data_IF_016513110913
#
_entry.id   IF_016513110913
#
_cell.length_a   1.000
_cell.length_b   1.000
_cell.length_c   1.000
_cell.angle_alpha   90.00
_cell.angle_beta   90.00
_cell.angle_gamma   90.00
#
_symmetry.space_group_name_H-M   'P 1'
#
loop_
_entity.id
_entity.type
_entity.pdbx_description
1 polymer ?
#
# COMPACT_ATOMS: atom_id res chain seq x y z
N UNK A 1 -45.95 -35.43 39.58
CA UNK A 1 -44.38 -35.60 38.89
C UNK A 1 -44.30 -34.23 38.31
N UNK A 2 -43.18 -33.54 38.81
CA UNK A 2 -42.64 -31.87 37.90
C UNK A 2 -41.85 -32.26 37.02
N UNK A 3 -42.29 -32.02 36.10
CA UNK A 3 -41.10 -31.96 35.02
C UNK A 3 -40.12 -31.11 34.45
N UNK A 4 -38.78 -30.41 35.09
CA UNK A 4 -38.09 -29.56 35.10
C UNK A 4 -37.48 -29.39 33.57
N UNK A 5 -37.92 -28.20 32.97
CA UNK A 5 -36.97 -27.84 31.54
C UNK A 5 -35.81 -27.22 31.83
N UNK A 6 -34.83 -27.32 31.55
CA UNK A 6 -33.86 -26.73 31.78
C UNK A 6 -33.38 -26.60 29.79
N UNK A 7 -33.23 -24.99 30.33
CA UNK A 7 -33.08 -23.96 29.60
C UNK A 7 -31.47 -24.09 28.88
N UNK A 8 -31.40 -24.48 27.59
CA UNK A 8 -29.89 -24.99 26.98
C UNK A 8 -29.42 -23.10 26.73
N UNK A 9 -28.50 -22.74 27.34
CA UNK A 9 -28.02 -20.76 26.90
C UNK A 9 -27.03 -21.51 26.33
N UNK A 10 -27.68 -21.24 24.95
CA UNK A 10 -26.74 -20.66 23.85
C UNK A 10 -25.78 -19.79 24.40
N UNK A 11 -24.14 -19.44 24.49
CA UNK A 11 -23.04 -18.73 24.38
C UNK A 11 -22.66 -18.78 22.89
N UNK A 12 -23.41 -17.38 23.01
CA UNK A 12 -22.43 -16.32 21.67
C UNK A 12 -21.16 -16.35 21.74
N UNK A 13 -20.27 -16.77 21.05
CA UNK A 13 -18.68 -16.68 20.66
C UNK A 13 -18.60 -15.49 20.48
N UNK A 14 -18.38 -14.47 21.04
CA UNK A 14 -17.68 -13.35 21.02
C UNK A 14 -16.42 -13.52 19.93
N UNK A 15 -16.44 -12.65 19.17
CA UNK A 15 -15.41 -12.61 18.21
C UNK A 15 -14.56 -11.55 19.32
N UNK A 16 -12.98 -12.20 18.99
CA UNK A 16 -12.08 -11.44 19.46
C UNK A 16 -11.59 -10.35 18.90
N UNK A 17 -12.17 -8.96 20.22
CA UNK A 17 -11.97 -8.01 19.89
C UNK A 17 -10.79 -7.19 20.30
N UNK A 18 -10.09 -6.11 19.56
CA UNK A 18 -9.10 -5.98 19.92
C UNK A 18 -8.90 -5.27 21.27
N UNK A 19 -8.33 -6.06 21.88
CA UNK A 19 -7.98 -6.27 23.47
C UNK A 19 -6.72 -5.70 23.77
N UNK A 20 -6.46 -4.57 23.45
CA UNK A 20 -5.49 -3.53 23.61
C UNK A 20 -5.88 -2.47 24.09
N UNK A 21 -5.17 -0.75 24.56
CA UNK A 21 -5.67 0.21 24.54
C UNK A 21 -5.41 0.58 23.45
N UNK A 22 -6.07 -0.13 22.57
CA UNK A 22 -6.23 0.90 20.85
C UNK A 22 -7.18 2.12 21.06
N UNK A 23 -6.85 3.08 20.80
CA UNK A 23 -7.52 4.17 20.95
C UNK A 23 -8.58 3.94 19.43
N UNK A 24 -10.26 4.30 20.25
CA UNK A 24 -10.85 3.73 19.20
C UNK A 24 -10.67 4.62 17.92
N UNK A 25 -11.19 4.02 16.90
CA UNK A 25 -11.65 5.26 15.56
C UNK A 25 -11.45 6.25 15.37
N UNK A 26 -11.24 7.28 15.13
CA UNK A 26 -11.71 8.46 14.95
C UNK A 26 -11.45 9.30 13.72
N UNK A 27 -12.70 9.97 12.98
CA UNK A 27 -12.43 10.46 11.58
C UNK A 27 -11.44 11.43 11.97
N UNK A 28 -10.14 10.98 10.59
CA UNK A 28 -8.87 12.21 10.50
C UNK A 28 -9.15 12.57 9.09
N UNK A 29 -9.03 14.19 9.47
CA UNK A 29 -8.88 14.37 7.65
C UNK A 29 -7.49 13.96 7.04
N UNK A 30 -8.05 13.83 5.15
CA UNK A 30 -7.13 13.10 4.89
C UNK A 30 -5.48 13.53 4.87
N UNK A 31 -5.60 14.95 4.50
CA UNK A 31 -4.41 15.94 4.70
C UNK A 31 -3.49 16.23 5.94
N UNK A 32 -4.36 15.87 7.28
CA UNK A 32 -3.44 15.57 8.57
C UNK A 32 -3.00 14.43 8.42
N UNK A 33 -3.76 12.82 8.03
CA UNK A 33 -3.68 11.63 7.70
C UNK A 33 -2.30 11.86 7.17
N UNK A 34 -2.13 12.20 6.19
CA UNK A 34 -0.88 12.32 5.06
C UNK A 34 0.31 12.80 5.51
N UNK A 35 0.24 13.73 6.74
CA UNK A 35 1.14 14.61 7.33
C UNK A 35 1.44 13.37 8.43
N UNK A 36 0.83 12.52 9.24
CA UNK A 36 1.07 11.62 10.12
C UNK A 36 1.84 10.31 9.82
N UNK A 37 1.52 10.22 8.23
CA UNK A 37 2.10 8.81 7.52
C UNK A 37 3.22 9.47 7.04
N UNK A 38 3.51 10.52 6.62
CA UNK A 38 5.11 10.82 6.67
C UNK A 38 5.68 10.03 5.22
N UNK A 39 7.14 9.42 6.21
CA UNK A 39 7.85 8.50 5.11
C UNK A 39 7.55 7.02 5.43
N UNK A 40 7.22 6.11 4.40
CA UNK A 40 7.43 4.86 4.45
C UNK A 40 7.72 3.82 3.46
N UNK A 41 7.37 2.43 4.07
CA UNK A 41 8.33 1.52 3.16
C UNK A 41 7.46 0.06 2.69
N UNK A 42 7.23 -0.30 1.72
CA UNK A 42 6.86 -1.02 0.88
C UNK A 42 6.96 -2.57 1.78
N UNK A 43 6.28 -3.52 2.30
CA UNK A 43 6.67 -4.78 3.12
C UNK A 43 5.64 -6.09 3.02
N UNK A 44 6.13 -7.24 2.92
CA UNK A 44 5.51 -8.55 2.76
C UNK A 44 4.79 -9.11 1.75
N UNK A 45 4.88 -8.38 0.52
CA UNK A 45 4.47 -8.52 -0.92
C UNK A 45 5.14 -9.64 -1.25
N UNK A 46 6.22 -10.17 -1.34
CA UNK A 46 6.65 -11.45 -1.28
C UNK A 46 7.10 -12.43 -0.43
N UNK A 47 6.74 -11.96 1.05
CA UNK A 47 6.84 -12.98 2.15
C UNK A 47 6.57 -14.09 2.48
N UNK A 48 7.32 -15.46 2.31
CA UNK A 48 6.50 -16.74 2.27
C UNK A 48 5.58 -16.65 3.70
N UNK A 49 5.33 -15.93 4.56
CA UNK A 49 4.26 -15.75 5.82
C UNK A 49 3.22 -16.11 5.30
N UNK A 50 2.40 -15.72 4.15
CA UNK A 50 1.04 -15.83 3.98
C UNK A 50 0.95 -17.24 2.81
N UNK A 51 2.19 -17.79 3.23
CA UNK A 51 1.70 -19.45 3.33
C UNK A 51 1.83 -20.36 4.43
N UNK A 52 2.55 -20.14 5.20
CA UNK A 52 2.80 -20.61 6.43
C UNK A 52 3.96 -19.76 7.60
N UNK A 53 3.63 -19.06 8.58
CA UNK A 53 4.04 -18.51 9.40
C UNK A 53 5.56 -18.94 9.80
N UNK A 54 6.10 -20.33 9.68
CA UNK A 54 6.99 -21.04 10.16
C UNK A 54 7.83 -20.24 9.17
N UNK A 55 7.45 -20.21 7.63
CA UNK A 55 8.41 -19.95 6.16
C UNK A 55 8.76 -18.17 6.85
N UNK A 56 8.25 -17.09 7.32
CA UNK A 56 8.30 -15.92 7.25
C UNK A 56 9.97 -15.19 7.43
N UNK A 57 9.98 -14.05 6.64
CA UNK A 57 11.70 -13.95 6.85
C UNK A 57 11.20 -12.40 7.30
N UNK A 58 9.91 -12.35 7.54
CA UNK A 58 9.87 -11.08 7.93
C UNK A 58 9.24 -11.25 9.32
N UNK A 59 10.05 -10.43 10.20
CA UNK A 59 9.70 -10.68 11.66
C UNK A 59 9.28 -10.00 12.43
N UNK A 60 8.41 -9.87 13.48
CA UNK A 60 8.48 -8.88 14.65
C UNK A 60 9.24 -7.53 14.87
N UNK A 61 10.52 -7.78 14.71
CA UNK A 61 11.64 -7.32 15.01
C UNK A 61 11.75 -6.26 13.63
N UNK A 62 11.40 -6.38 12.59
CA UNK A 62 11.75 -5.48 11.74
C UNK A 62 10.19 -4.58 11.65
N UNK A 63 9.57 -5.03 12.18
CA UNK A 63 8.31 -3.40 12.78
C UNK A 63 9.07 -2.64 13.28
N UNK A 64 10.24 -2.55 14.71
CA UNK A 64 10.71 -1.87 15.21
C UNK A 64 11.56 -1.06 14.99
N UNK A 65 12.59 -1.97 14.27
CA UNK A 65 13.51 -1.37 12.84
C UNK A 65 13.25 -0.55 12.00
N UNK A 66 12.25 -0.86 11.64
CA UNK A 66 11.66 0.09 10.51
C UNK A 66 11.20 1.66 11.05
N UNK A 67 10.45 1.34 12.53
CA UNK A 67 10.86 2.62 12.85
C UNK A 67 11.49 3.44 13.60
N UNK A 68 12.51 2.53 13.90
CA UNK A 68 13.90 3.16 14.45
C UNK A 68 15.22 3.77 13.00
N UNK A 69 14.69 3.24 12.24
CA UNK A 69 14.91 3.47 10.82
C UNK A 69 14.22 5.05 10.44
N UNK A 70 13.60 5.36 10.82
CA UNK A 70 12.59 6.67 10.73
C UNK A 70 11.91 6.56 9.68
N UNK A 71 11.09 5.78 9.75
CA UNK A 71 9.78 5.44 8.92
C UNK A 71 8.35 5.46 9.42
N UNK A 72 7.39 6.14 8.99
CA UNK A 72 6.11 6.48 10.15
C UNK A 72 5.20 5.06 9.37
N UNK A 73 5.04 4.83 8.49
CA UNK A 73 3.85 4.17 7.60
C UNK A 73 4.69 3.12 7.00
N UNK A 74 4.15 1.74 7.44
CA UNK A 74 4.00 0.39 6.21
C UNK A 74 2.92 0.51 5.12
N UNK A 75 3.52 0.04 3.70
CA UNK A 75 2.13 -0.36 3.01
C UNK A 75 2.22 -1.61 2.68
N UNK A 76 1.47 -1.91 3.54
CA UNK A 76 1.26 -3.94 2.78
C UNK A 76 0.53 -4.39 1.87
N UNK A 77 1.34 -5.18 1.24
CA UNK A 77 1.51 -5.44 -0.02
C UNK A 77 0.32 -7.06 -0.18
N UNK A 78 -0.93 -7.15 -0.18
CA UNK A 78 -2.02 -8.30 -0.06
C UNK A 78 -2.27 -8.83 -1.39
N UNK A 79 -1.69 -10.01 -1.69
CA UNK A 79 -1.78 -11.23 -3.02
C UNK A 79 -2.80 -11.86 -2.14
N UNK A 80 -3.94 -11.62 -1.57
CA UNK A 80 -5.24 -12.08 -1.07
C UNK A 80 -5.51 -13.47 -2.30
N UNK A 81 -6.18 -12.94 -3.10
CA UNK A 81 -6.50 -13.88 -4.34
C UNK A 81 -6.26 -15.22 -4.08
N UNK A 82 -5.11 -15.52 -4.34
CA UNK A 82 -4.53 -16.73 -4.61
C UNK A 82 -4.63 -17.49 -2.79
N UNK A 83 -5.37 -16.72 -1.47
CA UNK A 83 -5.55 -17.26 -0.80
C UNK A 83 -7.11 -17.95 -0.15
N UNK A 84 -7.87 -17.12 -1.00
CA UNK A 84 -9.55 -17.16 -1.46
C UNK A 84 -9.87 -18.63 -1.71
N UNK A 85 -10.97 -19.33 -0.56
CA UNK A 85 -11.52 -20.43 -1.38
C UNK A 85 -12.58 -20.28 -2.56
N UNK A 86 -13.00 -21.16 -2.89
CA UNK A 86 -14.13 -21.21 -4.27
C UNK A 86 -15.07 -20.56 -4.20
N UNK A 87 -15.58 -19.73 -3.09
CA UNK A 87 -16.72 -19.10 -2.43
C UNK A 87 -15.76 -17.41 -1.84
N UNK A 88 -14.93 -17.32 -2.69
CA UNK A 88 -13.65 -16.02 -2.39
C UNK A 88 -13.85 -15.59 -0.93
N UNK A 89 -13.68 -16.97 0.23
CA UNK A 89 -13.35 -16.38 1.53
C UNK A 89 -11.79 -16.88 1.80
N UNK A 90 -11.63 -15.76 2.58
CA UNK A 90 -10.26 -15.80 3.25
C UNK A 90 -10.49 -16.30 4.93
N UNK A 91 -9.41 -17.24 4.90
CA UNK A 91 -9.28 -18.31 5.93
C UNK A 91 -8.76 -17.41 7.41
N UNK A 92 -9.56 -18.12 8.63
CA UNK A 92 -8.68 -17.52 10.20
C UNK A 92 -7.35 -17.23 9.82
N UNK A 93 -6.74 -18.35 9.10
CA UNK A 93 -5.02 -18.38 9.36
C UNK A 93 -4.58 -17.11 8.72
N UNK A 94 -5.21 -16.88 7.61
CA UNK A 94 -4.58 -15.31 6.99
C UNK A 94 -5.29 -14.52 7.44
N UNK A 95 -5.81 -14.68 8.32
CA UNK A 95 -6.51 -13.05 9.11
C UNK A 95 -5.89 -12.80 10.22
N UNK A 96 -5.22 -14.08 11.02
CA UNK A 96 -4.55 -13.61 12.27
C UNK A 96 -3.09 -13.29 11.60
N UNK A 97 -2.40 -14.06 10.40
CA UNK A 97 -0.90 -13.24 9.84
C UNK A 97 -1.61 -11.92 9.75
N UNK A 98 -2.55 -11.28 9.01
CA UNK A 98 -2.62 -9.40 8.76
C UNK A 98 -2.93 -9.06 10.12
N UNK A 99 -3.43 -9.88 10.73
CA UNK A 99 -3.91 -9.32 12.09
C UNK A 99 -2.28 -9.02 13.12
N UNK A 100 -1.19 -10.26 13.14
CA UNK A 100 -0.44 -10.21 13.85
C UNK A 100 0.45 -9.15 12.88
N UNK A 101 0.55 -8.53 11.76
CA UNK A 101 1.29 -7.58 10.86
C UNK A 101 0.29 -5.94 11.02
N UNK A 102 -0.58 -5.84 11.40
CA UNK A 102 -1.43 -4.77 11.75
C UNK A 102 -1.15 -4.63 13.25
N UNK A 103 -1.04 -4.71 14.32
CA UNK A 103 -0.88 -4.92 15.68
C UNK A 103 0.91 -4.78 16.16
N UNK A 104 1.38 -5.71 15.31
CA UNK A 104 2.75 -5.30 15.58
C UNK A 104 3.54 -3.84 14.90
N UNK A 105 2.70 -3.76 14.13
CA UNK A 105 2.78 -2.55 13.37
C UNK A 105 2.73 -1.03 14.19
N UNK A 106 2.06 -1.32 14.64
CA UNK A 106 0.83 -0.03 15.66
C UNK A 106 1.48 -0.02 16.89
N UNK A 107 1.74 -1.14 17.23
CA UNK A 107 2.85 -1.16 18.74
C UNK A 107 3.63 -0.63 18.32
N UNK A 108 4.26 -0.44 17.15
CA UNK A 108 5.76 0.14 16.97
C UNK A 108 5.64 1.78 16.53
N UNK A 109 4.39 2.48 16.24
CA UNK A 109 3.81 3.41 15.92
C UNK A 109 3.52 3.66 14.80
N UNK A 110 3.41 2.90 13.90
CA UNK A 110 3.57 2.97 12.30
C UNK A 110 2.13 3.03 11.78
N UNK A 111 2.29 3.56 10.93
CA UNK A 111 0.89 4.12 10.31
C UNK A 111 0.72 3.09 9.08
N UNK A 112 -0.41 2.36 8.80
CA UNK A 112 -0.58 1.07 7.93
C UNK A 112 -1.68 0.98 6.76
N UNK A 113 -1.17 0.90 5.90
CA UNK A 113 -1.93 0.57 4.10
C UNK A 113 -1.92 -1.31 4.34
N UNK A 114 -3.32 -1.19 3.98
CA UNK A 114 -3.60 -2.43 3.80
C UNK A 114 -4.20 -2.46 2.11
N UNK A 115 -3.09 -2.62 1.19
CA UNK A 115 -3.29 -2.26 -0.07
C UNK A 115 -3.06 -4.09 -0.93
N UNK A 116 -4.56 -4.17 -1.08
CA UNK A 116 -5.11 -5.21 -2.34
C UNK A 116 -4.30 -5.24 -3.20
N UNK A 117 -3.28 -5.84 -3.64
CA UNK A 117 -2.11 -5.94 -4.62
C UNK A 117 -1.87 -7.22 -5.97
N UNK A 118 -3.14 -7.54 -6.15
CA UNK A 118 -3.41 -8.68 -7.23
C UNK A 118 -3.44 -7.86 -8.47
N UNK A 119 -2.77 -7.08 -8.58
CA UNK A 119 -3.39 -5.74 -9.90
C UNK A 119 -3.02 -6.77 -11.01
N UNK A 120 -2.08 -8.18 -11.20
CA UNK A 120 -1.96 -8.29 -12.44
C UNK A 120 -2.86 -9.58 -12.98
N UNK A 121 -3.49 -10.24 -11.85
CA UNK A 121 -4.96 -10.89 -12.30
C UNK A 121 -6.14 -10.01 -12.77
N UNK A 122 -6.51 -8.76 -11.96
CA UNK A 122 -7.16 -7.86 -12.49
C UNK A 122 -6.86 -7.17 -13.42
N UNK A 123 -5.82 -6.94 -14.13
CA UNK A 123 -5.65 -6.87 -15.57
C UNK A 123 -5.88 -7.51 -16.39
N UNK A 124 -5.64 -9.18 -15.92
CA UNK A 124 -5.68 -9.83 -17.11
C UNK A 124 -6.78 -10.04 -17.13
N UNK A 125 -8.30 -10.08 -16.36
CA UNK A 125 -9.13 -10.85 -16.67
C UNK A 125 -10.27 -9.61 -15.64
N UNK A 126 -11.35 -8.95 -15.94
CA UNK A 126 -12.20 -8.50 -15.08
C UNK A 126 -13.40 -8.88 -14.22
N UNK A 127 -13.71 -10.47 -14.75
CA UNK A 127 -14.75 -11.23 -14.53
C UNK A 127 -14.15 -12.04 -13.43
N UNK A 128 -12.74 -12.24 -13.45
CA UNK A 128 -12.06 -12.98 -12.14
C UNK A 128 -12.18 -11.80 -11.37
N UNK A 129 -11.14 -10.77 -11.77
CA UNK A 129 -11.28 -9.49 -10.74
C UNK A 129 -12.16 -9.33 -9.89
N UNK A 130 -13.05 -8.58 -10.52
CA UNK A 130 -14.37 -8.06 -9.84
C UNK A 130 -15.17 -8.99 -8.78
N UNK A 131 -15.61 -10.14 -8.61
CA UNK A 131 -15.91 -10.67 -7.54
C UNK A 131 -15.15 -11.36 -6.39
N UNK A 132 -13.87 -11.26 -6.98
CA UNK A 132 -12.65 -11.10 -5.42
C UNK A 132 -12.60 -9.99 -4.71
N UNK A 133 -12.27 -9.03 -5.81
CA UNK A 133 -11.85 -7.74 -4.96
C UNK A 133 -13.39 -7.01 -4.33
N UNK A 134 -14.71 -7.39 -4.61
CA UNK A 134 -15.29 -6.99 -3.76
C UNK A 134 -15.28 -7.80 -2.83
N UNK A 135 -14.98 -9.61 -2.62
CA UNK A 135 -15.30 -10.07 -1.54
C UNK A 135 -14.54 -9.94 -0.72
N UNK A 136 -12.87 -9.26 -0.75
CA UNK A 136 -12.06 -9.16 -0.53
C UNK A 136 -12.52 -7.66 0.90
N UNK A 137 -12.53 -7.22 0.10
CA UNK A 137 -13.06 -5.71 0.90
C UNK A 137 -13.98 -5.54 2.26
N UNK A 138 -15.41 -6.77 1.47
CA UNK A 138 -16.51 -7.27 2.40
C UNK A 138 -16.01 -8.06 3.44
N UNK A 139 -14.52 -8.52 3.24
CA UNK A 139 -14.22 -9.08 4.35
C UNK A 139 -13.35 -8.30 5.03
N UNK A 140 -12.56 -7.63 5.16
CA UNK A 140 -11.47 -7.36 5.20
C UNK A 140 -11.60 -5.86 5.69
N UNK A 141 -13.04 -5.06 5.02
CA UNK A 141 -13.55 -4.11 5.83
C UNK A 141 -14.43 -4.00 6.86
N UNK A 142 -15.06 -5.11 6.77
CA UNK A 142 -15.66 -5.42 8.54
C UNK A 142 -14.95 -5.98 9.40
N UNK A 143 -14.10 -6.23 9.03
CA UNK A 143 -13.13 -7.31 10.11
C UNK A 143 -12.27 -5.91 10.58
N UNK A 144 -11.65 -5.17 10.15
CA UNK A 144 -11.16 -3.97 10.67
C UNK A 144 -12.03 -2.33 10.81
N UNK A 145 -12.81 -2.41 10.93
CA UNK A 145 -14.08 -1.51 11.49
C UNK A 145 -13.77 -0.85 12.76
N UNK A 146 -13.16 -1.80 13.53
CA UNK A 146 -13.18 -0.88 14.68
C UNK A 146 -11.45 -0.53 14.89
N UNK A 147 -10.40 -0.81 13.64
CA UNK A 147 -9.15 -0.59 14.43
C UNK A 147 -9.35 1.26 13.93
N UNK A 148 -7.87 1.73 14.58
CA UNK A 148 -7.68 3.01 14.75
C UNK A 148 -7.85 3.67 13.64
N UNK A 149 -7.65 4.59 13.34
CA UNK A 149 -7.27 5.96 12.47
C UNK A 149 -5.89 5.38 11.51
N UNK A 150 -4.93 5.16 12.59
CA UNK A 150 -4.10 4.25 11.59
C UNK A 150 -3.57 3.25 10.50
N UNK A 151 -5.10 2.60 10.36
CA UNK A 151 -5.17 1.56 9.12
C UNK A 151 -6.20 2.38 8.29
N UNK A 152 -5.19 2.25 7.08
CA UNK A 152 -5.84 2.79 6.03
C UNK A 152 -6.20 1.77 5.13
N UNK A 153 -6.99 1.75 4.06
CA UNK A 153 -7.10 0.69 3.16
C UNK A 153 -7.19 1.26 1.41
N UNK A 154 -6.46 0.45 1.03
CA UNK A 154 -5.72 0.60 -0.84
C UNK A 154 -6.68 -0.02 -1.47
N UNK A 155 -7.69 0.25 -2.44
CA UNK A 155 -8.67 -0.58 -2.55
C UNK A 155 -7.97 -1.68 -3.95
N UNK A 156 -7.04 -0.96 -4.45
CA UNK A 156 -6.26 -2.17 -5.79
C UNK A 156 -5.16 -1.35 -6.24
N UNK A 157 -4.07 -2.19 -5.54
CA UNK A 157 -2.52 -1.95 -6.83
C UNK A 157 -2.78 -1.78 -7.79
N UNK A 158 -2.05 -0.79 -8.80
CA UNK A 158 -1.78 -0.08 -9.90
C UNK A 158 -3.00 -1.12 -11.18
N UNK A 159 -4.30 -0.18 -11.00
CA UNK A 159 -5.38 -0.89 -11.86
C UNK A 159 -4.15 -0.78 -13.39
N UNK A 160 -4.31 -1.52 -14.35
CA UNK A 160 -4.04 -1.61 -15.33
C UNK A 160 -4.53 -2.63 -16.77
N UNK A 161 -4.03 -2.48 -18.01
CA UNK A 161 -4.93 -3.29 -19.34
C UNK A 161 -6.25 -3.43 -19.26
N UNK A 162 -7.06 -4.32 -19.32
CA UNK A 162 -8.53 -4.26 -19.07
C UNK A 162 -8.99 -3.35 -17.88
N UNK A 163 -8.12 -3.05 -16.81
CA UNK A 163 -8.73 -2.18 -16.02
C UNK A 163 -8.66 -0.42 -17.00
N UNK A 164 -9.29 0.08 -17.95
CA UNK A 164 -9.20 1.22 -18.50
C UNK A 164 -9.54 2.10 -17.53
N UNK A 165 -9.21 3.47 -17.73
CA UNK A 165 -10.04 4.55 -16.70
C UNK A 165 -11.62 4.70 -16.63
N UNK A 166 -12.08 3.78 -17.71
CA UNK A 166 -13.47 3.63 -17.37
C UNK A 166 -14.15 2.35 -16.45
N UNK A 167 -13.03 1.42 -17.09
CA UNK A 167 -13.73 0.07 -16.02
C UNK A 167 -13.40 0.24 -14.63
N UNK A 168 -12.17 1.13 -14.39
CA UNK A 168 -11.42 1.37 -12.95
C UNK A 168 -12.28 2.02 -12.09
N UNK A 169 -12.84 3.45 -12.44
CA UNK A 169 -13.96 4.13 -12.28
C UNK A 169 -15.20 3.51 -11.38
N UNK A 170 -15.69 2.10 -12.39
CA UNK A 170 -16.75 1.85 -11.99
C UNK A 170 -16.37 0.69 -10.96
N UNK A 171 -15.45 0.00 -11.09
CA UNK A 171 -14.65 -1.03 -10.03
C UNK A 171 -14.45 -0.15 -8.55
N UNK A 172 -13.47 0.46 -9.16
CA UNK A 172 -13.31 1.34 -7.89
C UNK A 172 -14.56 1.92 -6.49
N UNK A 173 -15.69 2.34 -7.56
CA UNK A 173 -16.77 3.07 -6.97
C UNK A 173 -17.40 1.78 -6.32
N UNK A 174 -17.37 0.56 -6.67
CA UNK A 174 -18.50 -0.41 -5.92
C UNK A 174 -17.17 -1.45 -4.60
N UNK A 175 -15.79 -0.98 -4.67
CA UNK A 175 -15.29 -1.34 -3.76
C UNK A 175 -15.47 -0.33 -2.56
N UNK A 176 -15.23 0.59 -3.32
CA UNK A 176 -15.56 2.23 -1.86
C UNK A 176 -16.74 1.86 -1.32
N UNK A 177 -17.84 1.60 -2.20
CA UNK A 177 -19.40 1.53 -1.55
C UNK A 177 -18.89 0.56 -0.71
N UNK A 178 -18.79 -0.76 -1.12
CA UNK A 178 -18.24 -1.81 0.13
C UNK A 178 -17.84 -1.61 1.24
N UNK A 179 -16.44 -0.31 1.24
CA UNK A 179 -15.43 -0.08 2.43
C UNK A 179 -16.94 0.50 3.24
N UNK A 180 -17.53 2.02 2.88
CA UNK A 180 -18.30 2.77 3.10
C UNK A 180 -19.00 2.00 4.21
N UNK A 181 -19.59 1.05 3.55
CA UNK A 181 -20.68 0.00 4.65
C UNK A 181 -20.68 0.24 6.01
N UNK A 182 -19.29 -0.48 6.39
CA UNK A 182 -18.55 0.01 7.66
C UNK A 182 -17.86 0.69 8.27
N UNK A 183 -17.15 1.43 7.48
CA UNK A 183 -16.11 1.94 7.68
C UNK A 183 -16.53 3.25 6.91
N UNK A 184 -17.53 4.47 7.20
CA UNK A 184 -18.15 5.49 6.60
C UNK A 184 -17.08 6.48 6.63
N UNK A 185 -16.19 6.80 7.18
CA UNK A 185 -14.83 7.92 7.80
C UNK A 185 -13.60 7.74 7.83
N UNK A 186 -13.42 6.40 7.35
CA UNK A 186 -11.81 5.57 7.25
C UNK A 186 -11.22 6.34 5.90
N UNK A 187 -10.24 6.92 6.26
CA UNK A 187 -9.48 7.32 4.90
C UNK A 187 -9.18 6.23 4.23
N UNK A 188 -9.30 6.09 2.55
CA UNK A 188 -9.10 5.22 1.51
C UNK A 188 -7.56 5.75 0.81
N UNK A 189 -7.44 5.25 0.47
CA UNK A 189 -6.02 5.30 -0.76
C UNK A 189 -6.79 4.50 -2.54
N UNK A 190 -6.84 5.27 -2.96
CA UNK A 190 -7.38 5.16 -4.31
C UNK A 190 -6.01 5.94 -5.59
N UNK A 191 -5.43 5.15 -6.80
CA UNK A 191 -5.17 5.61 -7.80
C UNK A 191 -5.79 5.39 -8.75
N UNK A 192 -5.07 6.52 -10.26
CA UNK A 192 -5.47 6.01 -11.07
C UNK A 192 -5.20 4.90 -11.87
N UNK A 193 -5.75 4.71 -13.08
CA UNK A 193 -5.56 3.64 -13.92
C UNK A 193 -4.00 3.52 -14.32
N UNK A 194 -3.77 2.46 -15.30
CA UNK A 194 -2.17 2.34 -15.92
C UNK A 194 -0.91 2.17 -14.76
N UNK A 195 -1.01 1.40 -13.98
CA UNK A 195 -0.09 1.59 -12.70
C UNK A 195 0.18 2.81 -11.98
N UNK A 196 -0.78 3.31 -11.42
CA UNK A 196 -1.11 4.64 -10.80
C UNK A 196 -0.20 5.51 -11.40
N UNK A 197 -0.42 5.61 -12.62
CA UNK A 197 0.53 6.70 -13.50
C UNK A 197 -0.26 8.27 -13.44
N UNK A 198 0.45 9.24 -13.13
CA UNK A 198 0.55 10.52 -12.93
C UNK A 198 -0.67 11.45 -14.26
N UNK A 199 -0.12 10.29 -15.65
CA UNK A 199 -0.79 11.00 -16.64
C UNK A 199 -2.24 10.99 -16.75
N UNK A 200 -2.66 10.30 -15.53
CA UNK A 200 -4.35 9.62 -15.96
C UNK A 200 -4.77 9.94 -14.65
N UNK A 201 -4.31 10.60 -14.03
CA UNK A 201 -4.97 11.68 -12.20
C UNK A 201 -6.44 12.69 -13.33
N UNK A 202 -5.95 13.05 -14.54
CA UNK A 202 -7.18 13.51 -15.01
C UNK A 202 -8.27 13.23 -15.62
N UNK A 203 -8.30 11.30 -15.56
CA UNK A 203 -8.95 10.48 -15.87
C UNK A 203 -9.93 9.98 -14.66
N UNK A 204 -9.59 10.16 -13.33
CA UNK A 204 -9.55 9.21 -11.94
C UNK A 204 -10.85 10.28 -11.84
N UNK A 205 -12.28 9.28 -11.06
CA UNK A 205 -13.47 9.99 -11.16
C UNK A 205 -13.99 9.28 -9.27
N UNK A 206 -13.87 10.36 -8.82
CA UNK A 206 -13.94 10.21 -7.61
C UNK A 206 -15.09 10.88 -6.48
N UNK A 207 -15.95 10.01 -6.05
CA UNK A 207 -17.01 10.75 -5.42
C UNK A 207 -17.02 12.12 -4.78
N UNK A 208 -17.61 13.02 -5.08
CA UNK A 208 -17.26 14.63 -4.58
C UNK A 208 -17.52 15.15 -3.21
N UNK A 209 -18.72 14.18 -2.50
CA UNK A 209 -19.03 14.77 -1.53
C UNK A 209 -18.33 13.42 -0.43
N UNK A 210 -17.63 12.18 -1.12
CA UNK A 210 -16.30 11.76 -0.03
C UNK A 210 -15.34 12.23 -0.08
N UNK A 211 -14.92 13.18 0.97
CA UNK A 211 -13.52 13.39 1.84
C UNK A 211 -12.64 12.70 2.29
N UNK A 212 -12.82 11.71 2.65
CA UNK A 212 -11.51 10.61 3.21
C UNK A 212 -10.91 9.58 2.36
N UNK A 213 -10.41 10.58 1.34
CA UNK A 213 -10.00 9.45 -0.20
C UNK A 213 -8.53 10.45 0.13
N UNK A 214 -7.72 10.15 0.40
CA UNK A 214 -5.89 9.93 -0.47
C UNK A 214 -5.65 9.61 -1.70
N UNK A 215 -5.58 10.26 -2.34
CA UNK A 215 -4.90 9.76 -4.30
C UNK A 215 -3.68 9.20 -4.00
N UNK A 216 -3.23 8.13 -4.38
CA UNK A 216 -1.92 7.68 -4.95
C UNK A 216 -1.23 7.66 -6.38
N UNK A 217 -0.16 8.00 -6.41
CA UNK A 217 0.70 7.81 -7.82
C UNK A 217 2.07 6.87 -7.35
N UNK A 218 1.93 6.28 -8.47
CA UNK A 218 3.40 5.69 -8.78
C UNK A 218 4.59 6.56 -9.70
N UNK A 219 5.72 6.50 -9.67
CA UNK A 219 6.95 6.90 -10.35
C UNK A 219 7.89 6.70 -9.86
N UNK A 220 8.27 5.84 -11.59
CA UNK A 220 9.63 5.13 -11.59
C UNK A 220 10.40 5.73 -13.06
N UNK A 221 10.15 6.95 -13.52
CA UNK A 221 10.63 7.48 -14.79
C UNK A 221 11.97 8.03 -14.38
N UNK A 222 13.25 8.25 -14.93
CA UNK A 222 12.83 7.19 -16.88
C UNK A 222 13.17 5.74 -16.22
N UNK A 223 12.18 4.71 -16.79
CA UNK A 223 11.65 3.41 -16.53
C UNK A 223 13.38 2.48 -17.18
N UNK A 224 14.36 3.04 -17.73
CA UNK A 224 15.45 2.92 -18.58
C UNK A 224 16.34 2.78 -18.20
N UNK A 225 16.42 3.68 -16.21
CA UNK A 225 17.21 3.75 -15.09
C UNK A 225 16.64 2.45 -13.87
N UNK A 226 15.26 3.16 -13.74
CA UNK A 226 14.46 2.41 -12.83
C UNK A 226 14.71 1.24 -12.52
N UNK A 227 14.67 0.37 -13.71
CA UNK A 227 14.30 -0.92 -14.10
C UNK A 227 15.00 -1.30 -14.51
N UNK A 228 16.43 -0.92 -14.90
CA UNK A 228 17.72 -1.72 -15.79
C UNK A 228 17.65 -2.82 -15.30
N UNK A 229 18.05 -3.71 -15.85
CA UNK A 229 18.42 -5.31 -15.63
C UNK A 229 16.81 -6.09 -15.39
N UNK A 230 15.72 -5.89 -15.03
CA UNK A 230 14.25 -6.69 -14.26
C UNK A 230 13.94 -7.02 -15.48
N UNK A 231 14.16 -8.48 -15.09
CA UNK A 231 13.95 -9.53 -15.96
C UNK A 231 12.43 -9.65 -16.04
N UNK A 232 11.67 -9.50 -15.83
CA UNK A 232 10.41 -8.90 -15.70
C UNK A 232 9.49 -8.08 -16.61
N UNK A 233 10.84 -6.89 -16.71
CA UNK A 233 10.09 -5.56 -18.24
C UNK A 233 11.36 -6.27 -19.13
N UNK A 234 10.28 -6.49 -19.98
CA UNK A 234 11.18 -6.95 -21.14
C UNK A 234 11.91 -5.75 -22.15
N UNK A 235 11.55 -4.13 -22.31
CA UNK A 235 11.57 -3.64 -22.57
C UNK A 235 13.19 -2.80 -22.24
N UNK A 236 13.54 -3.33 -20.31
CA UNK A 236 14.76 -2.93 -19.90
C UNK A 236 15.47 -4.17 -18.87
N UNK A 237 15.09 -5.16 -19.44
CA UNK A 237 15.64 -6.70 -19.07
C UNK A 237 17.10 -6.47 -19.68
N UNK A 238 17.63 -5.91 -20.58
CA UNK A 238 18.92 -6.00 -21.17
C UNK A 238 19.65 -4.91 -21.04
N UNK A 239 18.89 -3.64 -20.22
CA UNK A 239 19.93 -2.37 -19.92
C UNK A 239 20.60 -2.59 -18.24
N UNK A 240 21.76 -2.08 -18.52
CA UNK A 240 22.69 -2.19 -17.50
C UNK A 240 23.29 -0.74 -18.10
N UNK A 241 23.96 -0.33 -16.75
CA UNK A 241 25.11 1.06 -16.38
C UNK A 241 24.63 2.47 -16.93
N UNK A 242 23.01 2.34 -16.71
CA UNK A 242 22.29 3.67 -16.94
C UNK A 242 22.59 4.33 -15.68
N UNK A 243 22.76 5.73 -15.73
CA UNK A 243 22.69 6.69 -14.78
C UNK A 243 21.83 7.36 -15.11
N UNK A 244 21.53 8.56 -13.48
CA UNK A 244 21.03 9.15 -13.23
C UNK A 244 21.03 10.36 -12.91
N UNK A 245 20.72 11.79 -12.93
CA UNK A 245 21.02 12.83 -11.63
C UNK A 245 21.61 14.23 -12.67
N UNK A 246 20.90 13.91 -14.26
CA UNK A 246 21.34 15.17 -14.81
C UNK A 246 20.19 16.49 -14.13
N UNK A 247 20.77 17.02 -14.77
CA UNK A 247 19.61 18.54 -14.40
C UNK A 247 18.63 18.64 -15.19
N UNK A 248 18.31 18.13 -16.39
CA UNK A 248 17.11 17.94 -17.10
C UNK A 248 16.40 16.26 -16.56
N UNK A 249 16.99 15.45 -15.90
CA UNK A 249 16.22 14.54 -15.12
C UNK A 249 15.45 15.01 -13.72
N UNK A 250 16.50 16.03 -13.06
CA UNK A 250 15.66 16.88 -12.07
C UNK A 250 14.43 17.04 -12.43
N UNK A 251 15.00 17.93 -13.24
CA UNK A 251 13.91 19.25 -13.62
C UNK A 251 12.37 18.44 -13.95
N UNK A 252 12.18 17.31 -14.57
CA UNK A 252 11.08 16.39 -15.35
C UNK A 252 10.94 16.11 -14.21
N UNK A 253 11.49 15.69 -13.19
CA UNK A 253 10.30 14.88 -11.38
C UNK A 253 9.71 16.31 -11.16
N UNK A 254 10.31 17.30 -10.82
CA UNK A 254 10.09 18.40 -10.70
C UNK A 254 8.89 19.16 -11.37
N UNK A 255 8.69 18.92 -12.75
CA UNK A 255 7.74 19.34 -13.48
C UNK A 255 6.55 18.06 -13.54
N UNK A 256 6.87 17.03 -13.60
CA UNK A 256 5.81 15.92 -13.06
C UNK A 256 4.90 16.25 -11.72
N UNK A 257 5.90 16.00 -10.73
CA UNK A 257 4.73 16.69 -9.10
C UNK A 257 4.50 17.63 -9.22
N UNK A 258 4.97 18.80 -10.17
CA UNK A 258 3.94 19.75 -9.92
C UNK A 258 2.85 19.86 -10.72
N UNK A 259 2.74 19.02 -11.67
CA UNK A 259 1.69 18.55 -12.18
C UNK A 259 0.70 17.88 -11.53
N UNK A 260 0.82 17.15 -10.82
CA UNK A 260 0.40 16.41 -9.83
C UNK A 260 0.07 16.96 -8.79
N UNK A 261 0.71 17.77 -8.37
CA UNK A 261 0.52 19.17 -6.72
C UNK A 261 -1.17 20.07 -7.50
N UNK A 262 -0.93 20.22 -8.60
CA UNK A 262 -1.97 21.16 -9.58
C UNK A 262 -2.97 20.46 -9.33
N UNK A 263 -3.56 19.14 -10.01
CA UNK A 263 -4.55 18.60 -9.80
C UNK A 263 -4.93 18.44 -8.22
N UNK A 264 -3.97 18.10 -7.41
CA UNK A 264 -4.36 17.66 -5.72
C UNK A 264 -5.06 19.06 -5.28
N UNK A 265 -4.33 20.40 -5.45
CA UNK A 265 -5.08 21.31 -5.35
C UNK A 265 -6.43 21.38 -6.00
N UNK A 266 -6.63 21.43 -7.03
CA UNK A 266 -7.73 21.60 -7.89
C UNK A 266 -9.00 20.69 -7.41
N UNK A 267 -8.89 19.00 -7.24
CA UNK A 267 -9.62 18.42 -6.75
C UNK A 267 -9.86 18.51 -4.65
N UNK A 268 -9.04 18.95 -4.62
CA UNK A 268 -8.59 19.34 -2.98
C UNK A 268 -8.53 18.18 -2.10
N UNK A 269 -7.77 17.04 -2.74
CA UNK A 269 -7.50 15.45 -2.42
C UNK A 269 -5.77 15.55 -2.28
N UNK A 270 -5.16 14.90 -0.93
CA UNK A 270 -3.70 14.63 -0.42
C UNK A 270 -3.07 13.82 -1.58
N UNK A 271 -1.51 13.62 -1.45
CA UNK A 271 -1.50 12.46 -2.40
C UNK A 271 -0.50 11.60 -1.45
N UNK A 272 -0.42 10.77 -1.51
CA UNK A 272 0.87 9.78 -0.97
C UNK A 272 1.28 8.98 -3.02
N UNK A 273 2.88 9.58 -2.54
CA UNK A 273 3.56 8.71 -3.58
C UNK A 273 3.75 6.75 -3.01
N UNK A 274 3.22 6.51 -3.65
CA UNK A 274 2.59 5.33 -3.04
C UNK A 274 3.67 4.30 -3.46
N UNK A 275 4.50 4.29 -4.52
CA UNK A 275 5.41 3.70 -4.64
C UNK A 275 6.63 4.55 -5.70
N UNK A 276 7.51 4.17 -5.31
CA UNK A 276 9.70 4.84 -6.09
C UNK A 276 10.69 4.05 -5.33
N UNK A 277 11.39 3.85 -6.53
CA UNK A 277 12.59 3.08 -6.17
C UNK A 277 13.47 3.36 -7.46
N UNK A 278 14.54 2.64 -7.21
CA UNK A 278 15.23 2.09 -8.42
C UNK A 278 16.01 0.57 -8.21
N UNK A 279 15.98 -0.42 -9.08
CA UNK A 279 15.92 -1.92 -9.08
C UNK A 279 18.00 -2.03 -8.25
N UNK A 280 18.02 -2.96 -7.91
CA UNK A 280 19.43 -3.27 -7.31
C UNK A 280 20.25 -3.37 -8.16
N UNK A 281 19.89 -3.40 -9.48
CA UNK A 281 21.07 -3.69 -10.97
C UNK A 281 21.97 -1.95 -11.19
N UNK A 282 20.59 -1.35 -10.43
CA UNK A 282 21.12 0.39 -11.12
C UNK A 282 22.64 0.42 -10.26
N UNK A 283 23.71 1.32 -10.80
CA UNK A 283 24.73 1.94 -9.93
C UNK A 283 24.60 2.62 -8.41
N UNK A 284 24.85 2.31 -7.48
CA UNK A 284 24.40 2.75 -6.15
C UNK A 284 24.46 4.13 -6.37
N UNK A 285 25.21 5.32 -6.57
CA UNK A 285 25.65 6.63 -6.92
C UNK A 285 24.40 6.87 -7.28
N UNK A 286 23.92 7.09 -8.24
CA UNK A 286 22.47 7.10 -9.06
C UNK A 286 21.12 6.68 -8.38
N UNK A 287 21.38 5.38 -7.89
CA UNK A 287 20.53 4.86 -6.91
C UNK A 287 19.60 5.83 -5.90
N UNK A 288 21.33 6.09 -5.35
CA UNK A 288 21.11 7.65 -3.70
C UNK A 288 20.80 8.65 -4.62
N UNK A 289 21.19 9.50 -5.54
CA UNK A 289 20.82 10.33 -6.48
C UNK A 289 19.24 10.54 -6.48
N UNK A 290 18.78 9.80 -7.20
CA UNK A 290 17.48 9.21 -7.47
C UNK A 290 16.30 9.11 -6.29
N UNK A 291 16.74 8.53 -5.32
CA UNK A 291 15.74 8.18 -4.07
C UNK A 291 15.69 9.50 -3.59
N UNK A 292 16.63 10.14 -3.29
CA UNK A 292 16.83 11.31 -2.20
C UNK A 292 16.19 12.19 -3.05
N UNK A 293 16.24 13.03 -4.32
CA UNK A 293 15.62 13.57 -5.41
C UNK A 293 14.19 13.54 -5.15
N UNK A 294 13.87 11.87 -5.28
CA UNK A 294 12.13 11.75 -5.63
C UNK A 294 11.73 11.97 -4.18
N UNK A 295 11.64 11.40 -2.73
CA UNK A 295 11.89 12.02 -1.38
C UNK A 295 11.52 12.96 -1.40
N UNK A 296 12.74 13.91 -1.22
CA UNK A 296 12.80 15.33 -0.60
C UNK A 296 11.90 15.86 -1.80
N UNK A 297 11.59 15.82 -3.12
CA UNK A 297 10.85 16.44 -4.06
C UNK A 297 9.15 16.29 -3.51
N UNK A 298 8.87 15.17 -3.00
CA UNK A 298 7.68 14.90 -2.46
C UNK A 298 7.37 15.45 -1.19
N UNK A 299 8.03 15.65 -0.38
CA UNK A 299 8.43 16.08 0.70
C UNK A 299 8.08 17.93 0.84
N UNK A 300 8.48 18.79 -0.19
CA UNK A 300 8.41 19.95 -0.45
C UNK A 300 7.17 20.34 -0.82
N UNK A 301 6.46 19.29 -1.40
CA UNK A 301 4.86 19.37 -1.89
C UNK A 301 3.63 19.32 -0.49
N UNK A 302 4.67 18.61 0.38
CA UNK A 302 3.65 18.00 1.82
C UNK A 302 3.05 16.75 1.57
N UNK A 303 3.91 15.83 0.71
CA UNK A 303 3.21 14.16 -0.23
C UNK A 303 3.96 13.46 1.61
N UNK A 304 2.82 12.46 1.82
CA UNK A 304 3.64 11.18 2.09
C UNK A 304 4.02 10.15 1.19
N UNK A 305 4.85 9.16 1.50
CA UNK A 305 5.92 8.68 0.50
C UNK A 305 5.80 6.93 1.19
N UNK A 306 6.10 5.86 0.12
CA UNK A 306 5.85 4.57 0.61
C UNK A 306 7.23 4.01 -0.63
N UNK A 307 8.82 4.07 -0.03
CA UNK A 307 9.42 3.59 -1.03
C UNK A 307 9.32 1.89 -1.15
N UNK A 308 9.35 1.59 -2.86
CA UNK A 308 9.54 0.43 -3.05
C UNK A 308 10.63 -0.17 -3.03
N UNK A 309 11.02 -1.66 -2.13
CA UNK A 309 10.59 -1.58 -0.77
C UNK A 309 11.88 -1.91 0.33
N UNK A 310 11.20 -2.83 1.12
CA UNK A 310 12.26 -3.11 2.11
C UNK A 310 13.06 -4.32 1.70
N UNK A 311 12.74 -4.96 1.51
CA UNK A 311 13.24 -6.35 1.60
C UNK A 311 13.53 -7.39 0.03
N UNK A 312 13.14 -6.67 -1.03
CA UNK A 312 12.88 -7.27 -2.24
C UNK A 312 13.84 -6.45 -3.48
N UNK A 313 14.33 -6.82 -4.39
CA UNK A 313 14.71 -6.44 -5.61
C UNK A 313 15.03 -4.91 -5.71
N UNK A 314 14.44 -3.61 -5.27
CA UNK A 314 14.81 -2.34 -4.73
C UNK A 314 15.23 -2.18 -3.54
N UNK A 315 15.51 -3.18 -2.72
CA UNK A 315 15.90 -2.99 -1.35
C UNK A 315 16.45 -1.99 -0.79
N UNK A 316 15.97 -1.41 0.63
CA UNK A 316 16.63 -0.70 1.38
C UNK A 316 17.14 -1.70 2.83
N UNK A 317 16.47 -2.96 3.10
CA UNK A 317 16.95 -3.80 4.29
C UNK A 317 17.82 -4.94 3.74
N UNK A 318 18.52 -5.64 3.68
CA UNK A 318 19.33 -6.65 2.87
C UNK A 318 18.96 -8.16 4.29
N UNK A 319 18.49 -8.50 3.93
CA UNK A 319 17.55 -10.15 4.78
C UNK A 319 18.44 -11.53 4.85
N UNK A 320 19.68 -11.66 4.03
CA UNK A 320 20.81 -11.87 4.08
C UNK A 320 22.04 -11.61 5.38
N UNK A 321 22.42 -10.29 4.72
CA UNK A 321 22.87 -9.52 6.25
C UNK A 321 22.92 -8.71 7.66
N UNK A 322 21.33 -8.82 7.69
CA UNK A 322 20.49 -8.48 8.76
C UNK A 322 21.03 -6.88 8.78
N UNK A 323 20.60 -6.33 7.78
CA UNK A 323 21.45 -4.67 8.15
C UNK A 323 20.68 -4.25 7.24
N UNK A 324 20.23 -2.41 7.45
CA UNK A 324 20.25 -1.77 6.40
C UNK A 324 21.25 -1.71 4.98
N UNK A 325 20.28 -1.35 3.69
CA UNK A 325 21.26 -0.92 2.78
C UNK A 325 21.62 0.21 3.04
N UNK A 326 22.32 1.13 3.77
CA UNK A 326 22.96 2.29 4.82
C UNK A 326 22.85 3.30 3.60
N UNK A 327 23.08 3.26 2.27
CA UNK A 327 23.34 4.20 1.16
C UNK A 327 21.73 4.63 0.77
N UNK A 328 21.07 3.65 0.46
CA UNK A 328 19.51 3.95 0.40
C UNK A 328 18.92 4.29 1.70
N UNK A 329 19.07 3.69 2.77
CA UNK A 329 18.39 4.14 4.01
C UNK A 329 19.07 5.83 4.39
N UNK A 330 19.97 6.26 3.94
CA UNK A 330 20.36 7.76 4.52
C UNK A 330 19.84 8.63 3.15
N UNK A 331 19.17 8.17 2.37
CA UNK A 331 18.76 8.71 1.19
C UNK A 331 17.70 9.13 1.28
N UNK A 332 16.20 7.75 2.14
CA UNK A 332 15.36 8.05 2.34
C UNK A 332 15.03 8.64 3.82
N UNK A 333 15.82 8.57 4.69
CA UNK A 333 15.76 9.30 6.24
C UNK A 333 17.33 10.04 5.91
N UNK A 334 17.26 11.05 5.58
CA UNK A 334 18.59 11.67 6.40
C UNK A 334 19.24 12.26 7.58
#
# INVERSE_FOLDING_TARGET
MRISLRLLSLAALAGGGWSGQAQAFQALDPFEQVKLMGRGVNVLGYDPIWEAAAKARFQERHFQLIHQGGFQTIRINLQAFSHMNASHQLSDAWFHTLDWAVKNALANHLQVILDEHDFEPCGKDLEICRPKLLAFWEQVAAHYKDAPNGVLFEILNEPNSQLTPDAWNGLLQDGLAIIRKSNPQRNVVIGPAFWNNINYLGKLTLPADDRHIIVTVHYYLPMEFTHQGASWNPATAKLSGVKWGTDAEKQRVVDDFTRVQQWSKKEKRPILLGEFGAYDKGEMDSRVRYTSFVARTAEKLGWAWTYWQFDSDFIVWDMAKDSWVEPIRKALVP
#
